data_IF_838203064185
#
_entry.id   IF_838203064185
#
_cell.length_a   1.000
_cell.length_b   1.000
_cell.length_c   1.000
_cell.angle_alpha   90.00
_cell.angle_beta   90.00
_cell.angle_gamma   90.00
#
_symmetry.space_group_name_H-M   'P 1'
#
loop_
_entity.id
_entity.type
_entity.pdbx_description
1 polymer ?
#
# COMPACT_ATOMS: atom_id res chain seq x y z
N UNK A 1 -21.29 -5.15 16.40
CA UNK A 1 -20.98 -6.20 14.77
C UNK A 1 -21.82 -5.24 14.03
N UNK A 2 -21.45 -5.15 12.90
CA UNK A 2 -22.18 -4.46 11.88
C UNK A 2 -22.54 -6.16 10.75
N UNK A 3 -23.02 -6.48 10.24
CA UNK A 3 -23.91 -7.74 9.73
C UNK A 3 -23.96 -6.86 8.10
N UNK A 4 -23.76 -8.27 7.15
CA UNK A 4 -24.21 -7.86 5.96
C UNK A 4 -23.05 -7.81 4.62
N UNK A 5 -21.78 -8.35 4.29
CA UNK A 5 -21.97 -8.85 2.92
C UNK A 5 -21.34 -9.96 2.54
N UNK A 6 -21.63 -10.86 1.56
CA UNK A 6 -21.33 -12.22 1.03
C UNK A 6 -20.12 -11.81 0.80
N UNK A 7 -18.50 -12.68 0.76
CA UNK A 7 -17.85 -13.02 0.45
C UNK A 7 -16.53 -11.60 0.56
N UNK A 8 -16.16 -11.45 1.51
CA UNK A 8 -14.90 -10.02 1.95
C UNK A 8 -13.95 -10.19 0.62
N UNK A 9 -14.72 -9.70 -0.77
CA UNK A 9 -13.29 -9.10 -2.32
C UNK A 9 -12.20 -8.46 -1.34
N UNK A 10 -11.13 -9.33 -1.62
CA UNK A 10 -10.14 -9.06 -0.98
C UNK A 10 -9.28 -8.48 -2.31
N UNK A 11 -10.18 -8.11 -3.18
CA UNK A 11 -9.06 -7.08 -4.42
C UNK A 11 -9.37 -5.30 -4.22
N UNK A 12 -8.66 -4.58 -4.35
CA UNK A 12 -8.81 -3.34 -4.15
C UNK A 12 -7.94 -2.77 -5.40
N UNK A 13 -8.86 -1.50 -5.53
CA UNK A 13 -8.05 -0.41 -6.87
C UNK A 13 -7.35 0.63 -6.09
N UNK A 14 -5.95 0.43 -6.34
CA UNK A 14 -5.03 1.58 -6.16
C UNK A 14 -5.39 2.62 -7.44
N UNK A 15 -5.86 3.84 -7.06
CA UNK A 15 -6.40 4.62 -8.16
C UNK A 15 -5.03 5.51 -8.35
N UNK A 16 -4.06 5.53 -7.68
CA UNK A 16 -2.77 6.37 -7.73
C UNK A 16 -1.92 6.29 -6.48
N UNK A 17 -0.38 6.32 -7.27
CA UNK A 17 0.55 6.15 -5.98
C UNK A 17 1.53 7.46 -6.31
N UNK A 18 1.93 8.01 -5.45
CA UNK A 18 2.72 8.95 -6.14
C UNK A 18 3.69 9.14 -4.80
N UNK A 19 4.97 9.29 -5.26
CA UNK A 19 6.52 9.17 -4.33
C UNK A 19 7.05 10.62 -4.80
N UNK A 20 7.10 11.75 -3.56
CA UNK A 20 7.52 12.76 -3.40
C UNK A 20 8.33 13.23 -2.56
N UNK A 21 9.70 13.84 -3.10
CA UNK A 21 10.63 14.80 -2.02
C UNK A 21 9.86 16.01 -1.35
N UNK A 22 9.93 16.08 0.05
CA UNK A 22 9.61 17.11 0.63
C UNK A 22 10.42 17.43 1.54
N UNK A 23 11.52 18.44 1.20
CA UNK A 23 12.38 18.48 2.27
C UNK A 23 13.67 17.82 2.09
N UNK A 24 13.68 16.81 3.57
CA UNK A 24 14.52 16.38 3.78
C UNK A 24 13.55 14.55 3.81
N UNK A 25 12.34 15.12 3.55
CA UNK A 25 11.21 13.84 3.87
C UNK A 25 10.70 13.41 2.62
N UNK A 26 10.58 11.92 2.41
CA UNK A 26 9.94 11.43 1.15
C UNK A 26 8.37 10.58 1.46
N UNK A 27 7.50 11.37 0.71
CA UNK A 27 5.96 11.23 1.00
C UNK A 27 5.87 10.15 0.22
N UNK A 28 5.04 9.64 0.64
CA UNK A 28 4.04 8.23 -0.08
C UNK A 28 2.72 8.58 -0.28
N UNK A 29 1.94 8.90 -1.24
CA UNK A 29 0.73 9.23 -1.46
C UNK A 29 -0.14 8.07 -2.32
N UNK A 30 -1.11 7.17 -0.90
CA UNK A 30 -1.83 6.25 -2.15
C UNK A 30 -3.12 6.20 -2.09
N UNK A 31 -3.72 6.76 -3.34
CA UNK A 31 -5.08 6.50 -3.65
C UNK A 31 -6.19 5.41 -3.82
N UNK A 32 -6.48 4.70 -2.97
CA UNK A 32 -7.69 3.49 -3.24
C UNK A 32 -9.49 3.52 -3.16
N UNK A 33 -9.65 2.79 -3.95
CA UNK A 33 -11.39 2.67 -3.52
C UNK A 33 -10.97 2.00 -2.18
N UNK A 34 -10.81 1.01 -1.48
CA UNK A 34 -10.49 1.08 -0.41
C UNK A 34 -9.18 -0.02 0.49
N UNK A 35 -8.76 0.08 1.53
CA UNK A 35 -7.41 -0.67 1.76
C UNK A 35 -7.46 -1.78 2.82
N UNK A 36 -6.95 -2.92 2.51
CA UNK A 36 -7.19 -4.19 3.75
C UNK A 36 -5.90 -3.71 4.58
N UNK A 37 -5.99 -4.43 5.46
CA UNK A 37 -5.60 -4.34 7.05
C UNK A 37 -3.60 -4.45 6.52
N UNK A 38 -3.36 -3.52 6.85
CA UNK A 38 -1.60 -3.03 6.82
C UNK A 38 -1.92 -3.22 5.22
N UNK A 39 -2.29 -3.37 4.14
CA UNK A 39 -2.25 -3.10 3.05
C UNK A 39 -0.93 -1.96 3.01
N UNK A 40 -1.18 -0.43 3.04
CA UNK A 40 -0.57 0.58 2.91
C UNK A 40 1.18 0.79 3.55
N UNK A 41 0.83 -0.23 5.18
CA UNK A 41 2.43 -0.41 5.53
C UNK A 41 3.18 -1.40 4.55
N UNK A 42 2.66 -2.34 4.45
CA UNK A 42 3.11 -3.56 3.34
C UNK A 42 3.74 -2.77 1.79
N UNK A 43 2.94 -2.07 1.48
CA UNK A 43 3.22 -1.38 0.22
C UNK A 43 4.89 -0.65 0.49
N UNK A 44 4.57 0.40 1.12
CA UNK A 44 5.64 1.30 1.54
C UNK A 44 7.00 0.64 2.24
N UNK A 45 6.43 -0.72 2.58
CA UNK A 45 7.94 -0.92 3.26
C UNK A 45 8.52 -1.81 2.20
N UNK A 46 7.90 -2.70 1.83
CA UNK A 46 7.96 -3.75 0.29
C UNK A 46 8.97 -2.11 -0.89
N UNK A 47 8.38 -1.37 -1.16
CA UNK A 47 9.30 -0.26 -1.55
C UNK A 47 10.87 0.34 -1.15
N UNK A 48 10.46 0.39 0.49
CA UNK A 48 11.65 0.86 1.12
C UNK A 48 12.66 0.06 0.83
N UNK A 49 12.56 -1.69 0.60
CA UNK A 49 13.41 -2.36 0.83
C UNK A 49 14.21 -2.41 -0.88
N UNK A 50 13.14 -2.01 -1.75
CA UNK A 50 13.57 -1.83 -2.95
C UNK A 50 14.41 -0.63 -2.95
N UNK A 51 14.05 0.90 -2.27
CA UNK A 51 15.00 1.91 -2.59
C UNK A 51 16.61 1.54 -1.98
N UNK A 52 16.21 0.15 -0.90
CA UNK A 52 17.80 0.21 -0.31
C UNK A 52 18.64 -1.03 -1.51
N UNK A 53 18.32 -1.78 -2.43
CA UNK A 53 18.02 -2.98 -3.74
C UNK A 53 18.67 -3.71 -2.93
N UNK A 54 17.76 -4.19 -1.23
CA UNK A 54 16.93 -6.00 -1.02
C UNK A 54 16.47 -6.64 -1.98
N UNK A 55 15.18 -5.17 -2.78
CA UNK A 55 14.58 -6.27 -3.32
C UNK A 55 14.71 -5.42 -4.83
N UNK A 56 14.61 -6.43 -5.92
CA UNK A 56 14.74 -6.00 -7.23
C UNK A 56 13.49 -5.47 -7.65
N UNK A 57 13.40 -4.00 -8.32
CA UNK A 57 12.53 -3.63 -8.58
C UNK A 57 11.06 -5.06 -9.67
N UNK A 58 11.89 -5.37 -9.74
CA UNK A 58 10.92 -6.75 -11.07
C UNK A 58 10.49 -7.26 -10.35
N UNK A 59 10.97 -7.43 -9.13
CA UNK A 59 10.23 -8.39 -7.92
C UNK A 59 8.80 -7.96 -8.14
N UNK A 60 8.34 -6.94 -8.10
CA UNK A 60 7.27 -6.22 -7.48
C UNK A 60 6.32 -6.92 -8.37
N UNK A 61 5.99 -7.20 -9.55
CA UNK A 61 5.20 -8.23 -10.69
C UNK A 61 4.92 -9.52 -9.70
N UNK A 62 6.13 -9.65 -9.87
CA UNK A 62 6.27 -11.38 -8.89
C UNK A 62 5.63 -11.57 -7.38
N UNK A 63 5.44 -10.85 -6.73
CA UNK A 63 5.00 -10.61 -5.07
C UNK A 63 3.27 -9.95 -5.66
N UNK A 64 2.99 -9.44 -6.16
CA UNK A 64 1.37 -9.04 -6.90
C UNK A 64 0.90 -10.31 -7.24
N UNK A 65 1.65 -11.01 -8.41
CA UNK A 65 0.95 -12.01 -9.10
C UNK A 65 1.06 -13.22 -7.50
N UNK A 66 1.87 -13.28 -6.76
CA UNK A 66 2.11 -14.82 -5.87
C UNK A 66 1.26 -14.01 -4.94
N UNK A 67 0.51 -13.53 -4.46
CA UNK A 67 -0.54 -13.19 -3.35
C UNK A 67 -0.16 -13.98 -2.63
N UNK A 68 0.87 -13.66 -2.11
CA UNK A 68 1.57 -14.62 -0.70
C UNK A 68 2.26 -12.86 0.14
N UNK A 69 2.09 -13.04 1.28
CA UNK A 69 2.51 -12.16 1.92
C UNK A 69 4.34 -11.90 2.46
N UNK A 70 4.27 -13.35 2.47
CA UNK A 70 5.65 -13.73 2.77
C UNK A 70 6.57 -13.43 1.23
N UNK A 71 5.97 -12.98 0.22
CA UNK A 71 6.91 -12.79 -0.89
C UNK A 71 7.00 -11.22 -0.90
N UNK A 72 6.56 -10.37 0.02
CA UNK A 72 6.25 -8.88 0.21
C UNK A 72 7.21 -8.50 0.99
N UNK A 73 7.51 -7.02 1.52
CA UNK A 73 9.04 -6.65 2.16
C UNK A 73 8.55 -6.57 3.51
N UNK A 74 9.32 -5.92 4.47
CA UNK A 74 9.01 -5.79 6.12
C UNK A 74 8.01 -4.60 6.14
N UNK A 75 6.82 -4.93 7.07
CA UNK A 75 5.79 -3.70 7.34
C UNK A 75 6.50 -2.58 7.97
N UNK A 76 6.17 -1.54 7.09
CA UNK A 76 6.82 -0.22 7.68
C UNK A 76 6.00 -0.09 8.88
N UNK A 77 7.10 0.63 10.06
CA UNK A 77 6.32 1.41 11.04
C UNK A 77 4.76 2.27 10.69
N UNK A 78 3.92 2.07 11.86
CA UNK A 78 2.87 2.98 11.63
C UNK A 78 3.08 4.03 12.05
N UNK A 79 4.18 4.93 12.61
CA UNK A 79 3.98 6.37 12.86
C UNK A 79 4.18 7.59 11.54
N UNK A 80 4.69 6.64 10.69
CA UNK A 80 4.62 7.72 9.36
C UNK A 80 2.98 6.97 8.78
N UNK A 81 2.04 6.65 9.09
CA UNK A 81 0.71 6.55 8.45
C UNK A 81 -0.14 7.43 8.97
N UNK A 82 -0.56 8.09 7.98
CA UNK A 82 -2.26 8.93 8.68
C UNK A 82 -3.41 9.17 7.39
N UNK A 83 -4.18 9.12 7.86
CA UNK A 83 -5.53 9.06 6.45
C UNK A 83 -5.32 10.75 6.51
N UNK A 84 -4.88 11.30 4.75
CA UNK A 84 -4.65 12.54 4.34
C UNK A 84 -6.41 13.27 3.83
N UNK A 85 -6.92 11.83 3.45
CA UNK A 85 -8.74 12.49 2.76
C UNK A 85 -9.14 11.54 2.46
N UNK A 86 -10.30 11.88 2.74
CA UNK A 86 -11.36 10.94 2.15
C UNK A 86 -12.76 11.85 1.34
N UNK A 87 -13.31 11.33 0.32
CA UNK A 87 -14.04 11.57 -0.84
C UNK A 87 -15.20 11.20 -0.92
N UNK A 88 -15.87 12.34 -0.75
CA UNK A 88 -17.58 11.73 -0.71
C UNK A 88 -18.32 12.33 -2.00
N UNK A 89 -18.94 11.43 -2.82
CA UNK A 89 -19.25 11.65 -4.51
C UNK A 89 -18.57 10.85 -5.29
N UNK A 90 -18.43 11.73 -6.72
CA UNK A 90 -17.64 11.26 -7.78
C UNK A 90 -16.18 12.00 -7.16
N UNK A 91 -14.97 11.66 -7.25
CA UNK A 91 -13.50 12.61 -6.47
C UNK A 91 -13.32 13.01 -8.25
#
# INVERSE_FOLDING_TARGET
MAEGSDTEDTVREVRSLTVDRIGDNIEIRIFADGFLYNMVRIIVGTLTEVAFGRIEPEAMERIIASRDRQSAGVTAPPDGLYLNRVFYGQP
#
